data_IF_842401732429
#
_entry.id   IF_842401732429
#
_cell.length_a   1.000
_cell.length_b   1.000
_cell.length_c   1.000
_cell.angle_alpha   90.00
_cell.angle_beta   90.00
_cell.angle_gamma   90.00
#
_symmetry.space_group_name_H-M   'P 1'
#
loop_
_entity.id
_entity.type
_entity.pdbx_description
1 polymer ?
#
# COMPACT_ATOMS: atom_id res chain seq x y z
N UNK A 1 10.02 -3.05 22.41
CA UNK A 1 8.95 -1.70 21.74
C UNK A 1 10.03 -1.26 21.15
N UNK A 2 9.87 -0.16 20.33
CA UNK A 2 9.88 1.13 19.56
C UNK A 2 9.83 2.25 20.71
N UNK A 3 11.23 2.88 21.11
CA UNK A 3 11.29 3.77 22.14
C UNK A 3 10.05 5.13 21.96
N UNK A 4 9.98 5.95 22.39
CA UNK A 4 9.74 7.19 22.19
C UNK A 4 8.75 7.73 21.60
N UNK A 5 7.80 7.03 20.62
CA UNK A 5 6.77 7.04 20.40
C UNK A 5 6.01 5.85 20.41
N UNK A 6 4.08 6.66 20.98
CA UNK A 6 3.13 5.93 21.27
C UNK A 6 2.30 6.24 20.40
N UNK A 7 1.44 5.07 19.72
CA UNK A 7 -0.13 5.23 19.12
C UNK A 7 -0.72 5.73 20.14
N UNK A 8 -1.69 6.40 19.30
CA UNK A 8 -2.63 7.76 19.96
C UNK A 8 -3.80 7.42 18.75
N UNK A 9 -5.32 7.86 19.81
CA UNK A 9 -5.97 7.44 18.67
C UNK A 9 -7.12 8.56 19.24
N UNK A 10 -7.26 9.33 18.68
CA UNK A 10 -7.55 10.85 18.47
C UNK A 10 -9.19 10.83 18.04
N UNK A 11 -10.15 11.02 18.69
CA UNK A 11 -11.70 11.19 17.69
C UNK A 11 -12.62 12.31 18.18
N UNK A 12 -13.25 12.23 16.87
CA UNK A 12 -13.89 13.56 17.13
C UNK A 12 -15.23 13.94 17.83
N UNK A 13 -15.22 12.77 19.00
CA UNK A 13 -16.16 13.16 19.74
C UNK A 13 -15.38 11.63 20.89
N UNK A 14 -15.70 12.19 22.10
CA UNK A 14 -15.49 11.42 23.50
C UNK A 14 -16.49 10.07 23.69
N UNK A 15 -17.59 10.18 22.90
CA UNK A 15 -18.88 9.03 23.15
C UNK A 15 -18.24 7.79 22.74
N UNK A 16 -18.70 6.56 23.43
CA UNK A 16 -18.09 5.32 22.86
C UNK A 16 -19.06 4.92 21.87
N UNK A 17 -17.82 4.24 20.68
CA UNK A 17 -18.81 3.65 19.78
C UNK A 17 -18.82 1.84 20.15
N UNK A 18 -19.72 1.46 20.00
CA UNK A 18 -20.22 0.02 20.23
C UNK A 18 -20.69 -0.65 19.32
N UNK A 19 -20.06 -2.22 19.06
CA UNK A 19 -20.84 -2.89 17.68
C UNK A 19 -20.63 -4.47 18.52
N UNK A 20 -21.86 -5.02 18.26
CA UNK A 20 -22.31 -6.56 18.71
C UNK A 20 -20.81 -7.31 17.88
N UNK A 21 -20.27 -8.79 18.70
CA UNK A 21 -19.51 -9.27 18.09
C UNK A 21 -20.21 -10.23 17.19
N UNK A 22 -19.17 -10.67 16.34
CA UNK A 22 -19.73 -11.91 15.22
C UNK A 22 -19.98 -12.96 15.68
N UNK A 23 -20.94 -13.84 15.48
CA UNK A 23 -21.13 -15.28 15.69
C UNK A 23 -19.96 -15.81 15.50
N UNK A 24 -19.53 -16.90 16.02
CA UNK A 24 -18.66 -18.02 15.81
C UNK A 24 -18.75 -19.21 15.81
N UNK A 25 -18.53 -20.04 14.98
CA UNK A 25 -18.61 -21.84 14.46
C UNK A 25 -17.69 -22.28 15.73
N UNK A 26 -18.85 -23.16 16.64
CA UNK A 26 -17.70 -23.99 18.00
C UNK A 26 -15.81 -24.16 17.15
N UNK A 27 -16.42 -24.56 15.78
CA UNK A 27 -14.55 -25.17 15.31
C UNK A 27 -13.64 -23.91 15.52
N UNK A 28 -14.55 -22.62 14.29
CA UNK A 28 -13.59 -21.42 14.66
C UNK A 28 -12.90 -20.82 15.88
N UNK A 29 -14.10 -21.14 17.01
CA UNK A 29 -13.37 -20.92 18.68
C UNK A 29 -12.43 -21.23 18.96
N UNK A 30 -12.09 -23.08 18.26
CA UNK A 30 -10.75 -23.50 19.29
C UNK A 30 -9.53 -22.46 18.67
N UNK A 31 -9.19 -22.29 17.55
CA UNK A 31 -8.02 -21.68 17.17
C UNK A 31 -8.38 -20.19 17.36
N UNK A 32 -9.07 -19.90 17.62
CA UNK A 32 -9.48 -18.11 17.93
C UNK A 32 -9.05 -18.13 19.82
N UNK A 33 -9.49 -19.34 20.03
CA UNK A 33 -8.88 -18.76 21.99
C UNK A 33 -7.42 -19.40 21.75
N UNK A 34 -6.44 -20.02 20.89
CA UNK A 34 -5.45 -20.57 21.11
C UNK A 34 -4.34 -19.01 20.86
N UNK A 35 -5.04 -18.48 19.51
CA UNK A 35 -4.73 -17.12 19.19
C UNK A 35 -4.20 -16.38 20.00
N UNK A 36 -5.61 -16.37 20.86
CA UNK A 36 -5.95 -14.94 21.77
C UNK A 36 -4.89 -15.53 23.21
N UNK A 37 -4.83 -16.37 23.46
CA UNK A 37 -3.83 -16.40 24.56
C UNK A 37 -2.72 -16.58 24.32
N UNK A 38 -1.92 -16.97 22.57
CA UNK A 38 -0.66 -16.23 22.49
C UNK A 38 -0.79 -15.04 22.49
N UNK A 39 -1.80 -13.70 22.14
CA UNK A 39 -1.57 -12.48 22.22
C UNK A 39 -1.16 -12.11 23.77
N UNK A 40 -1.89 -12.92 24.75
CA UNK A 40 -2.27 -12.63 26.16
C UNK A 40 -1.14 -12.31 26.87
N UNK A 41 -0.55 -13.96 26.29
CA UNK A 41 1.06 -14.17 27.29
C UNK A 41 2.13 -13.56 26.66
N UNK A 42 1.91 -12.99 25.04
CA UNK A 42 2.90 -11.56 24.49
C UNK A 42 2.55 -10.35 24.93
N UNK A 43 1.46 -10.31 25.32
CA UNK A 43 0.99 -9.18 26.36
C UNK A 43 0.57 -7.99 25.44
N UNK A 44 0.67 -8.54 23.86
CA UNK A 44 0.15 -7.79 22.92
C UNK A 44 -0.91 -6.64 23.26
N UNK A 45 -2.63 -7.77 24.16
CA UNK A 45 -3.26 -7.57 24.59
C UNK A 45 -3.53 -7.85 25.90
N UNK A 46 -4.78 -7.58 26.53
CA UNK A 46 -5.36 -7.50 27.64
C UNK A 46 -6.75 -7.30 28.14
N UNK A 47 -7.24 -8.27 28.90
CA UNK A 47 -8.59 -8.13 29.57
C UNK A 47 -9.27 -6.67 29.32
N UNK A 48 -10.07 -6.33 29.06
CA UNK A 48 -10.95 -4.75 29.33
C UNK A 48 -12.29 -4.88 29.61
N UNK A 49 -12.78 -3.80 30.09
CA UNK A 49 -14.25 -3.63 30.56
C UNK A 49 -14.24 -2.26 29.59
N UNK A 50 -13.83 -1.57 28.58
CA UNK A 50 -13.99 -0.72 28.13
C UNK A 50 -15.59 -0.29 27.69
N UNK A 51 -16.03 0.84 27.66
CA UNK A 51 -17.66 0.84 27.32
C UNK A 51 -17.18 1.16 25.98
N UNK A 52 -16.43 0.78 25.29
CA UNK A 52 -15.85 1.01 23.65
C UNK A 52 -16.06 -0.50 23.20
N UNK A 53 -16.24 -0.87 22.04
CA UNK A 53 -16.02 -2.23 21.49
C UNK A 53 -16.07 -2.57 19.81
N UNK A 54 -15.09 -2.87 19.41
CA UNK A 54 -15.34 -3.44 17.97
C UNK A 54 -15.63 -4.71 17.81
N UNK A 55 -16.02 -5.48 16.77
CA UNK A 55 -15.96 -6.74 16.63
C UNK A 55 -14.65 -7.62 16.21
N UNK A 56 -14.16 -8.60 16.73
CA UNK A 56 -13.19 -9.42 16.01
C UNK A 56 -13.16 -10.41 15.30
N UNK A 57 -12.71 -10.97 14.28
CA UNK A 57 -13.01 -12.74 13.80
C UNK A 57 -11.38 -12.88 13.29
N UNK A 58 -11.09 -14.43 13.02
CA UNK A 58 -9.52 -14.73 12.92
C UNK A 58 -9.70 -15.12 11.25
N UNK A 59 -9.06 -14.96 10.94
CA UNK A 59 -9.03 -15.36 9.38
C UNK A 59 -7.41 -16.05 9.34
N UNK A 60 -7.36 -17.26 8.49
CA UNK A 60 -6.49 -18.02 8.38
C UNK A 60 -5.64 -17.64 7.33
N UNK A 61 -4.26 -18.01 7.60
CA UNK A 61 -2.88 -17.73 6.94
C UNK A 61 -2.77 -18.96 6.19
N UNK A 62 -1.65 -18.58 4.88
CA UNK A 62 -1.47 -19.60 4.20
C UNK A 62 -0.41 -20.71 4.76
N UNK A 63 0.21 -20.55 6.32
CA UNK A 63 0.83 -21.34 6.97
C UNK A 63 0.00 -21.95 7.77
N UNK A 64 -1.10 -21.70 7.88
CA UNK A 64 -2.08 -22.42 8.95
C UNK A 64 -2.21 -21.52 10.15
N UNK A 65 -1.79 -20.67 10.24
CA UNK A 65 -1.72 -19.70 11.29
C UNK A 65 -2.84 -18.97 11.84
N UNK A 66 -3.52 -18.32 12.64
CA UNK A 66 -4.94 -17.69 12.72
C UNK A 66 -4.60 -15.99 12.53
N UNK A 67 -4.72 -15.36 11.96
CA UNK A 67 -4.62 -13.66 12.12
C UNK A 67 -5.78 -12.93 13.09
N UNK A 68 -5.71 -12.22 13.57
CA UNK A 68 -6.80 -11.65 14.38
C UNK A 68 -6.91 -10.47 13.58
N UNK A 69 -8.28 -10.22 13.40
CA UNK A 69 -8.95 -9.11 12.66
C UNK A 69 -9.79 -8.12 13.33
N UNK A 70 -9.33 -7.09 13.72
CA UNK A 70 -10.43 -6.57 14.35
C UNK A 70 -11.56 -5.28 13.19
N UNK A 71 -12.24 -5.13 13.72
CA UNK A 71 -13.24 -4.08 12.55
C UNK A 71 -13.25 -3.21 13.43
N UNK A 72 -11.99 -2.01 12.61
CA UNK A 72 -12.58 -1.27 12.98
C UNK A 72 -12.80 0.53 12.52
N UNK A 73 -13.94 -0.14 11.54
CA UNK A 73 -14.99 0.81 10.65
C UNK A 73 -15.11 1.72 11.59
N UNK A 74 -16.36 1.58 12.43
CA UNK A 74 -16.92 3.03 12.99
C UNK A 74 -15.90 3.34 13.80
N UNK A 75 -14.84 3.25 14.19
CA UNK A 75 -13.84 3.88 15.01
C UNK A 75 -13.31 4.94 14.08
N UNK A 76 -12.62 4.11 12.73
CA UNK A 76 -11.85 5.15 12.07
C UNK A 76 -12.49 6.21 11.17
N UNK A 77 -13.64 6.06 10.95
CA UNK A 77 -14.61 7.01 10.87
C UNK A 77 -14.79 8.37 11.52
N UNK A 78 -14.73 8.02 13.11
CA UNK A 78 -14.45 8.68 13.81
C UNK A 78 -13.47 9.51 14.07
N UNK A 79 -12.30 8.71 14.04
CA UNK A 79 -11.02 9.07 14.32
C UNK A 79 -10.37 10.21 13.36
N UNK A 80 -9.63 10.94 14.02
CA UNK A 80 -9.23 12.83 13.56
C UNK A 80 -7.57 12.00 12.61
N UNK A 81 -7.89 12.14 11.34
CA UNK A 81 -6.89 11.58 10.41
C UNK A 81 -5.52 12.11 10.66
N UNK A 82 -5.01 11.34 11.16
CA UNK A 82 -3.01 11.52 10.99
C UNK A 82 -2.60 11.89 9.61
N UNK A 83 -2.25 13.22 9.43
CA UNK A 83 -1.52 13.73 8.27
C UNK A 83 -0.21 13.57 7.68
N UNK A 84 0.47 12.88 8.53
CA UNK A 84 1.88 12.57 8.84
C UNK A 84 2.35 12.06 7.16
N UNK A 85 3.36 12.75 6.59
CA UNK A 85 3.24 12.50 5.45
C UNK A 85 4.42 11.51 4.75
N UNK A 86 4.27 10.71 4.38
CA UNK A 86 5.15 9.59 3.92
C UNK A 86 6.11 10.08 2.92
N UNK A 87 7.33 9.66 2.01
CA UNK A 87 7.67 10.30 1.29
C UNK A 87 7.20 9.92 -0.04
N UNK A 88 7.62 10.34 -1.35
CA UNK A 88 6.69 9.94 -2.62
C UNK A 88 7.53 9.23 -3.15
N UNK A 89 6.96 8.06 -4.14
CA UNK A 89 7.81 7.10 -4.72
C UNK A 89 9.16 8.02 -5.64
N UNK A 90 8.54 9.42 -6.06
CA UNK A 90 9.61 10.31 -7.02
C UNK A 90 11.03 10.67 -5.88
N UNK A 91 10.37 10.86 -4.44
CA UNK A 91 11.67 11.15 -3.99
C UNK A 91 11.95 10.13 -2.99
N UNK A 92 12.03 8.56 -3.35
CA UNK A 92 12.46 7.84 -2.83
C UNK A 92 13.56 7.84 -4.41
N UNK A 93 13.06 7.46 -5.81
CA UNK A 93 13.31 7.00 -6.60
C UNK A 93 14.76 8.21 -7.09
N UNK A 94 14.60 8.97 -6.87
CA UNK A 94 15.13 10.49 -7.61
C UNK A 94 16.57 10.29 -6.44
N UNK A 95 16.31 9.91 -5.21
CA UNK A 95 17.94 9.30 -4.10
C UNK A 95 18.74 7.79 -4.67
N UNK A 96 17.66 7.23 -5.08
CA UNK A 96 17.43 5.54 -5.84
C UNK A 96 18.79 5.59 -7.10
N UNK A 97 18.73 6.45 -8.06
CA UNK A 97 19.02 6.23 -9.10
C UNK A 97 20.47 6.39 -9.29
N UNK A 98 20.96 6.77 -8.42
CA UNK A 98 22.77 6.43 -8.12
C UNK A 98 23.65 5.35 -7.56
N UNK A 99 22.38 4.95 -6.93
CA UNK A 99 22.96 3.29 -6.51
C UNK A 99 23.22 2.44 -7.20
N UNK A 100 24.12 1.74 -6.29
CA UNK A 100 24.79 0.38 -6.83
C UNK A 100 24.68 -1.53 -6.09
N UNK A 101 24.74 -0.70 -4.92
CA UNK A 101 23.95 -1.72 -3.97
C UNK A 101 23.35 -1.51 -3.32
N UNK A 102 22.39 -2.38 -2.92
CA UNK A 102 20.79 -2.33 -2.11
C UNK A 102 20.93 -3.41 -1.25
N UNK A 103 20.02 -3.14 -0.15
CA UNK A 103 19.18 -4.28 1.22
C UNK A 103 17.84 -3.64 1.60
N UNK A 104 17.57 -4.81 1.69
CA UNK A 104 16.09 -4.27 2.03
C UNK A 104 15.79 -5.46 3.75
N UNK A 105 15.43 -4.37 4.68
CA UNK A 105 15.23 -4.98 6.21
C UNK A 105 13.81 -5.03 6.34
N UNK A 106 13.52 -6.35 6.25
CA UNK A 106 11.72 -6.41 6.66
C UNK A 106 11.96 -6.09 8.68
N UNK A 107 10.95 -5.81 8.69
CA UNK A 107 10.53 -5.09 10.34
C UNK A 107 9.51 -6.31 10.56
N UNK A 108 9.83 -7.26 11.77
CA UNK A 108 9.37 -8.08 12.62
C UNK A 108 8.11 -7.89 13.20
N UNK A 109 6.60 -8.67 12.20
CA UNK A 109 5.47 -7.96 12.64
C UNK A 109 5.02 -6.09 13.07
N UNK A 110 5.68 -5.79 11.93
CA UNK A 110 6.29 -4.12 11.75
C UNK A 110 5.05 -3.45 13.23
N UNK A 111 4.05 -3.09 13.38
CA UNK A 111 3.05 -2.32 13.71
C UNK A 111 2.88 -3.06 15.49
N UNK A 112 3.22 -4.34 15.43
CA UNK A 112 3.38 -4.55 17.16
C UNK A 112 4.84 -4.49 17.49
N UNK A 113 5.23 -3.51 17.01
CA UNK A 113 6.12 -2.59 17.68
C UNK A 113 6.26 -1.63 18.62
N UNK A 114 5.19 -0.72 17.96
CA UNK A 114 4.49 0.74 19.05
C UNK A 114 4.17 0.67 20.04
N UNK A 115 3.66 1.00 21.45
CA UNK A 115 2.97 0.91 22.42
C UNK A 115 1.96 1.44 22.05
N UNK A 116 0.48 1.38 22.76
CA UNK A 116 -0.81 1.98 22.52
C UNK A 116 -0.40 2.86 23.58
N UNK A 117 -0.63 4.62 23.68
CA UNK A 117 -0.92 5.37 25.14
C UNK A 117 -1.76 4.85 25.53
N UNK A 118 -2.21 4.46 26.81
CA UNK A 118 -3.20 4.36 27.80
C UNK A 118 -4.35 4.92 27.40
N UNK A 119 -4.25 6.17 27.71
CA UNK A 119 -5.45 6.74 27.21
C UNK A 119 -6.47 6.54 25.76
N UNK A 120 -5.89 5.84 25.13
CA UNK A 120 -6.16 5.09 23.49
C UNK A 120 -6.43 3.94 23.66
N UNK A 121 -5.84 3.16 24.83
CA UNK A 121 -5.90 1.66 24.84
C UNK A 121 -7.97 1.41 25.20
N UNK A 122 -8.54 2.49 25.87
CA UNK A 122 -9.86 2.07 25.88
C UNK A 122 -10.98 2.07 24.12
N UNK A 123 -10.55 2.76 23.36
CA UNK A 123 -10.73 3.02 22.07
C UNK A 123 -10.44 1.69 21.13
N UNK A 124 -9.30 1.28 21.23
CA UNK A 124 -9.02 0.39 20.48
C UNK A 124 -9.57 -1.44 21.05
N UNK A 125 -10.75 -1.38 22.02
CA UNK A 125 -10.88 -2.42 22.55
C UNK A 125 -11.98 -3.18 21.48
N UNK A 126 -11.63 -4.14 21.77
CA UNK A 126 -12.45 -5.08 20.92
C UNK A 126 -13.37 -6.78 21.48
N UNK A 127 -14.23 -6.92 21.13
CA UNK A 127 -14.72 -8.20 21.61
C UNK A 127 -14.81 -9.92 20.43
N UNK A 128 -14.51 -10.59 20.94
CA UNK A 128 -14.62 -11.79 20.15
C UNK A 128 -15.16 -13.16 21.21
N UNK A 129 -15.78 -13.63 20.44
CA UNK A 129 -17.07 -14.39 21.36
C UNK A 129 -17.75 -13.65 22.43
N UNK A 130 -17.73 -14.16 23.76
CA UNK A 130 -18.06 -13.41 24.81
C UNK A 130 -17.23 -13.13 25.86
N UNK A 131 -16.23 -12.53 25.00
CA UNK A 131 -14.86 -11.59 25.90
C UNK A 131 -14.10 -10.63 25.09
N UNK A 132 -13.91 -9.09 26.10
CA UNK A 132 -13.47 -8.86 25.83
C UNK A 132 -11.57 -8.38 25.97
N UNK A 133 -11.00 -7.56 25.54
CA UNK A 133 -9.65 -7.08 25.29
C UNK A 133 -9.36 -5.93 24.35
N UNK A 134 -8.46 -5.50 24.62
CA UNK A 134 -7.51 -4.08 24.62
C UNK A 134 -6.15 -4.50 24.02
N UNK A 135 -5.89 -3.73 22.78
CA UNK A 135 -4.56 -3.78 22.59
C UNK A 135 -3.72 -2.96 23.58
N UNK A 136 -1.83 -3.51 23.93
CA UNK A 136 -1.62 -2.81 24.38
C UNK A 136 -0.33 -2.00 23.86
N UNK A 137 -0.52 -2.87 22.43
CA UNK A 137 0.86 -2.78 21.33
C UNK A 137 -0.17 -2.76 20.18
N UNK A 138 0.35 -1.56 19.31
CA UNK A 138 -0.41 -1.47 18.08
C UNK A 138 -0.94 -2.40 16.90
N UNK A 139 -1.73 -2.61 16.83
CA UNK A 139 -2.74 -3.82 15.69
C UNK A 139 -2.31 -2.85 14.46
N UNK A 140 -2.74 -3.77 13.84
CA UNK A 140 -3.31 -3.81 12.00
C UNK A 140 -4.89 -3.11 12.09
N UNK A 141 -5.25 -2.15 11.27
CA UNK A 141 -6.47 -1.72 11.02
C UNK A 141 -7.00 -0.34 11.72
N UNK A 142 -6.87 0.43 13.06
CA UNK A 142 -6.66 1.35 13.19
C UNK A 142 -6.11 2.84 11.82
N UNK A 143 -6.95 3.73 12.19
CA UNK A 143 -6.82 4.67 10.71
C UNK A 143 -5.21 4.99 10.60
N UNK A 144 -4.81 5.57 11.89
CA UNK A 144 -3.16 6.30 11.65
C UNK A 144 -2.31 5.42 12.33
N UNK A 145 -3.02 3.73 12.42
CA UNK A 145 -1.50 3.13 12.91
C UNK A 145 -0.31 3.37 11.62
N UNK A 146 -0.38 3.13 10.14
CA UNK A 146 0.99 3.34 9.34
C UNK A 146 1.53 4.71 9.82
N UNK A 147 0.70 6.02 9.69
CA UNK A 147 1.26 6.90 10.01
C UNK A 147 2.11 6.86 11.51
N UNK A 148 1.27 6.37 12.25
CA UNK A 148 2.35 6.07 13.63
C UNK A 148 3.77 5.55 13.53
N UNK A 149 3.72 4.80 12.41
CA UNK A 149 4.55 3.68 12.31
C UNK A 149 5.65 4.24 11.55
N UNK A 150 5.36 4.44 10.14
CA UNK A 150 6.44 5.59 9.78
C UNK A 150 7.23 6.62 10.52
N UNK A 151 6.57 7.35 11.16
CA UNK A 151 6.74 8.05 12.55
C UNK A 151 8.20 7.98 13.06
N UNK A 152 7.38 6.54 13.85
CA UNK A 152 8.82 5.62 14.56
C UNK A 152 10.16 5.89 14.30
N UNK A 153 9.90 5.04 12.83
CA UNK A 153 10.80 4.85 11.87
C UNK A 153 11.80 5.52 11.90
N UNK A 154 10.78 6.53 11.11
CA UNK A 154 11.83 8.30 10.81
C UNK A 154 12.61 8.87 11.68
N UNK A 155 11.83 8.35 13.07
CA UNK A 155 12.97 9.25 14.16
C UNK A 155 13.98 8.21 14.80
N UNK A 156 13.78 7.02 14.37
CA UNK A 156 14.71 6.07 14.50
C UNK A 156 15.67 6.39 13.84
N UNK A 157 15.71 6.15 12.36
CA UNK A 157 16.28 6.23 11.17
C UNK A 157 16.95 7.85 11.47
N UNK A 158 16.52 9.05 11.29
CA UNK A 158 16.83 10.10 11.33
C UNK A 158 17.81 10.80 10.61
N UNK A 159 18.51 11.02 10.38
CA UNK A 159 19.37 12.11 9.07
C UNK A 159 20.10 10.28 8.48
N UNK A 160 19.72 9.15 8.46
CA UNK A 160 20.09 8.17 7.81
C UNK A 160 18.87 8.20 6.50
N UNK A 161 18.15 8.50 6.55
CA UNK A 161 16.71 8.85 5.96
C UNK A 161 17.10 9.67 4.14
N UNK A 162 17.33 10.75 4.04
CA UNK A 162 18.31 11.08 3.14
C UNK A 162 19.53 10.79 2.81
N UNK A 163 20.78 10.36 3.75
CA UNK A 163 21.67 9.59 3.36
C UNK A 163 22.02 8.50 2.63
N UNK A 164 21.29 7.31 3.17
CA UNK A 164 21.92 6.01 2.50
C UNK A 164 20.62 4.88 2.67
N UNK A 165 19.45 5.27 2.80
CA UNK A 165 18.64 4.55 3.48
C UNK A 165 16.83 5.43 3.42
N UNK A 166 16.10 4.53 2.76
CA UNK A 166 14.82 5.15 2.67
C UNK A 166 13.50 4.34 3.24
N UNK A 167 11.94 4.48 3.59
CA UNK A 167 11.42 4.11 4.06
C UNK A 167 10.11 3.27 2.94
N UNK A 168 9.84 2.12 2.49
CA UNK A 168 8.44 1.97 1.80
C UNK A 168 7.62 1.18 2.22
N UNK A 169 6.46 1.53 3.14
CA UNK A 169 5.46 0.93 4.16
C UNK A 169 6.33 0.01 5.08
N UNK A 170 6.17 -0.94 5.00
CA UNK A 170 6.99 -1.62 6.24
C UNK A 170 8.42 -2.41 5.46
N UNK A 171 9.15 -1.77 4.33
CA UNK A 171 10.46 -2.30 4.01
C UNK A 171 11.35 -0.99 4.14
N UNK A 172 12.66 -1.20 4.87
CA UNK A 172 13.67 -0.21 4.79
C UNK A 172 14.67 -0.88 3.80
N UNK A 173 14.93 -0.07 2.83
CA UNK A 173 15.58 0.30 1.60
C UNK A 173 17.16 1.20 2.00
N UNK A 174 18.02 0.30 2.01
CA UNK A 174 19.71 0.84 2.09
C UNK A 174 20.11 0.80 0.78
N UNK A 175 20.51 1.90 0.41
CA UNK A 175 21.17 2.46 -0.72
C UNK A 175 22.31 2.38 -0.84
N UNK A 176 23.77 2.33 -1.68
CA UNK A 176 24.97 2.94 -1.46
C UNK A 176 25.30 2.75 -3.13
N UNK A 177 26.16 4.81 -3.11
CA UNK A 177 26.51 4.64 -4.90
C UNK A 177 27.42 3.88 -5.03
N UNK A 178 27.95 4.00 -6.86
CA UNK A 178 28.82 2.77 -7.15
C UNK A 178 29.97 3.39 -6.16
N UNK A 179 30.73 4.75 -6.58
CA UNK A 179 32.02 5.14 -5.51
C UNK A 179 32.11 5.05 -4.01
N UNK A 180 30.97 4.34 -3.64
CA UNK A 180 31.55 4.02 -2.19
C UNK A 180 31.89 2.12 -1.92
N UNK A 181 31.35 1.58 -2.58
CA UNK A 181 31.71 0.12 -2.64
C UNK A 181 30.81 -0.70 -2.14
N UNK A 182 31.00 -2.23 -2.13
CA UNK A 182 30.66 -2.81 -1.21
C UNK A 182 31.23 -2.59 0.41
N UNK A 183 31.99 -2.37 0.48
CA UNK A 183 32.44 -1.88 1.85
C UNK A 183 31.92 -0.76 2.82
N UNK A 184 31.72 0.09 1.72
CA UNK A 184 30.65 1.54 2.38
C UNK A 184 29.07 0.86 2.39
N UNK A 185 29.23 -0.01 1.62
CA UNK A 185 27.77 -0.57 1.93
C UNK A 185 26.94 -1.64 3.05
N UNK A 186 28.37 -2.13 3.04
CA UNK A 186 28.14 -2.57 4.26
C UNK A 186 28.05 -1.76 5.82
N UNK A 187 28.93 -0.77 5.59
CA UNK A 187 28.44 0.01 6.73
C UNK A 187 27.33 0.78 7.38
N UNK A 188 26.99 1.53 5.87
CA UNK A 188 25.28 2.23 5.59
C UNK A 188 24.32 1.23 6.57
N UNK A 189 24.73 -0.24 6.20
CA UNK A 189 23.77 -1.04 6.65
C UNK A 189 23.75 -1.54 7.98
N UNK A 190 24.95 -1.71 8.86
CA UNK A 190 25.34 -1.83 10.31
C UNK A 190 24.82 -0.18 10.72
N UNK A 191 24.74 0.86 10.31
CA UNK A 191 24.37 1.94 10.94
C UNK A 191 22.85 2.31 10.92
N UNK A 192 22.45 1.77 9.97
CA UNK A 192 20.88 1.58 10.09
C UNK A 192 19.92 0.23 10.92
N UNK A 193 21.36 -0.92 11.05
CA UNK A 193 20.50 -1.83 12.15
C UNK A 193 20.88 -1.27 13.58
N UNK A 194 21.80 -0.87 13.49
CA UNK A 194 22.17 -0.29 15.26
C UNK A 194 21.42 0.78 15.59
N UNK A 195 21.32 2.19 14.70
CA UNK A 195 19.74 2.64 14.82
C UNK A 195 18.52 2.21 14.92
N UNK A 196 17.87 1.39 14.55
CA UNK A 196 16.78 0.38 14.26
C UNK A 196 17.00 -0.51 15.79
N UNK A 197 18.07 -0.93 16.42
CA UNK A 197 18.73 -1.65 17.54
C UNK A 197 18.49 -0.71 18.90
N UNK A 198 19.11 0.69 18.57
CA UNK A 198 18.86 1.50 19.94
C UNK A 198 17.19 2.20 19.82
N UNK A 199 16.41 2.32 18.40
CA UNK A 199 15.45 2.44 18.93
C UNK A 199 14.34 1.20 19.55
N UNK A 200 14.86 0.43 19.71
CA UNK A 200 14.14 -1.17 20.11
C UNK A 200 13.42 -2.09 18.97
N UNK A 201 13.43 -1.56 17.67
CA UNK A 201 13.07 -2.57 16.82
C UNK A 201 13.60 -3.71 16.52
N UNK A 202 12.79 -4.75 15.96
CA UNK A 202 13.07 -6.20 15.80
C UNK A 202 13.04 -6.26 14.33
N UNK A 203 14.32 -6.87 13.55
CA UNK A 203 14.21 -7.29 12.15
C UNK A 203 13.72 -8.82 12.01
N UNK A 204 13.54 -8.96 10.86
CA UNK A 204 12.78 -10.45 11.05
C UNK A 204 14.01 -11.12 9.08
N UNK A 205 15.29 -11.53 10.20
CA UNK A 205 16.22 -11.86 9.62
C UNK A 205 16.14 -12.84 8.42
N UNK A 206 15.01 -13.78 8.31
CA UNK A 206 14.52 -14.68 7.22
C UNK A 206 14.13 -13.93 6.21
N UNK A 207 13.52 -12.45 6.08
CA UNK A 207 13.09 -12.69 5.29
C UNK A 207 13.80 -10.90 4.57
N UNK A 208 14.98 -10.03 5.50
CA UNK A 208 16.00 -9.16 4.90
C UNK A 208 17.31 -9.90 3.62
N UNK A 209 17.08 -8.98 3.21
CA UNK A 209 18.08 -9.04 1.84
C UNK A 209 18.74 -8.16 1.90
N UNK A 210 20.70 -8.51 1.79
CA UNK A 210 21.88 -7.61 1.57
C UNK A 210 22.41 -8.34 0.43
N UNK A 211 22.66 -6.63 0.30
CA UNK A 211 24.37 -6.74 -0.96
C UNK A 211 23.49 -7.30 -1.85
N UNK A 212 22.79 -6.57 -2.94
CA UNK A 212 22.20 -6.86 -3.78
C UNK A 212 22.10 -5.77 -4.94
N UNK A 213 22.48 -6.22 -6.40
CA UNK A 213 23.05 -5.45 -7.17
C UNK A 213 21.82 -4.93 -7.98
N UNK A 214 20.83 -5.34 -8.11
CA UNK A 214 19.46 -4.75 -8.21
C UNK A 214 18.50 -4.82 -7.35
N UNK A 215 17.21 -4.00 -7.26
CA UNK A 215 16.14 -4.71 -6.35
C UNK A 215 15.44 -5.02 -7.14
N UNK A 216 14.36 -6.06 -7.16
CA UNK A 216 13.19 -6.72 -8.09
C UNK A 216 12.21 -5.73 -6.87
N UNK A 217 12.13 -4.25 -6.70
CA UNK A 217 10.78 -3.28 -6.10
C UNK A 217 10.06 -3.46 -7.17
N UNK A 218 8.71 -3.85 -7.62
CA UNK A 218 8.04 -3.95 -9.49
C UNK A 218 8.63 -4.60 -9.61
N UNK A 219 8.08 -6.28 -10.03
CA UNK A 219 7.81 -7.17 -10.55
C UNK A 219 8.37 -7.98 -10.63
N UNK A 220 8.65 -9.69 -10.84
CA UNK A 220 9.27 -10.44 -9.80
C UNK A 220 10.77 -11.19 -11.18
N UNK A 221 11.76 -11.23 -10.73
CA UNK A 221 12.45 -12.06 -10.49
C UNK A 221 13.16 -13.17 -11.89
N UNK A 222 12.29 -12.35 -13.34
CA UNK A 222 12.74 -13.23 -14.14
C UNK A 222 13.66 -12.43 -15.12
N UNK A 223 14.84 -13.12 -15.86
CA UNK A 223 16.31 -11.86 -16.72
C UNK A 223 15.28 -11.78 -17.24
N UNK A 224 15.25 -10.72 -17.54
CA UNK A 224 14.21 -9.77 -18.39
C UNK A 224 15.01 -9.88 -19.85
N UNK A 225 14.76 -10.18 -20.90
CA UNK A 225 15.19 -10.42 -22.30
C UNK A 225 14.54 -9.34 -23.00
N UNK A 226 15.12 -8.57 -24.00
CA UNK A 226 14.52 -7.70 -24.02
C UNK A 226 15.26 -7.69 -25.92
N UNK A 227 13.96 -8.97 -26.18
CA UNK A 227 13.62 -9.30 -27.79
C UNK A 227 12.67 -8.19 -28.16
N UNK A 228 12.63 -8.21 -29.68
CA UNK A 228 11.79 -7.38 -30.82
C UNK A 228 10.37 -7.32 -30.49
N UNK A 229 9.79 -8.25 -29.70
CA UNK A 229 8.26 -8.13 -29.04
C UNK A 229 8.12 -7.24 -27.82
N UNK A 230 9.43 -7.19 -27.19
CA UNK A 230 9.31 -6.61 -26.16
C UNK A 230 9.69 -4.82 -26.28
N UNK A 231 10.71 -4.28 -27.52
CA UNK A 231 10.39 -3.50 -28.27
C UNK A 231 9.62 -2.55 -29.03
N UNK A 232 8.61 -3.57 -29.62
CA UNK A 232 7.41 -3.26 -30.29
C UNK A 232 6.37 -2.22 -28.62
N UNK A 233 6.34 -3.41 -28.15
CA UNK A 233 5.53 -3.25 -27.06
C UNK A 233 5.91 -1.79 -26.01
N UNK A 234 6.97 -1.63 -25.93
CA UNK A 234 7.98 -0.32 -25.02
C UNK A 234 7.42 0.54 -26.41
N UNK A 235 8.15 0.94 -27.31
CA UNK A 235 7.35 1.72 -28.09
C UNK A 235 5.77 2.09 -28.14
N UNK A 236 4.93 1.30 -27.98
CA UNK A 236 3.69 1.28 -27.87
C UNK A 236 3.14 1.80 -26.84
N UNK A 237 3.89 1.69 -25.86
CA UNK A 237 3.82 1.90 -23.86
C UNK A 237 4.37 3.59 -24.29
N UNK A 238 5.82 3.95 -24.84
CA UNK A 238 6.48 4.74 -24.90
C UNK A 238 5.28 5.92 -25.57
N UNK A 239 4.97 5.30 -26.83
CA UNK A 239 3.87 6.32 -27.65
C UNK A 239 2.45 6.57 -26.76
N UNK A 240 1.76 5.87 -25.95
CA UNK A 240 0.93 6.11 -25.23
C UNK A 240 0.95 6.84 -24.15
N UNK A 241 2.16 6.96 -23.63
CA UNK A 241 2.48 7.91 -22.40
C UNK A 241 3.33 9.00 -23.12
N UNK A 242 3.33 9.65 -24.59
CA UNK A 242 3.99 10.51 -25.02
C UNK A 242 2.40 11.48 -25.78
N UNK A 243 1.71 10.37 -26.10
CA UNK A 243 -0.02 11.19 -26.74
C UNK A 243 -0.60 11.49 -25.11
N UNK A 244 -0.95 12.73 -25.24
CA UNK A 244 -0.80 13.30 -23.83
C UNK A 244 -2.43 12.68 -23.07
N UNK A 245 -1.82 11.86 -21.49
CA UNK A 245 -2.24 12.87 -20.69
C UNK A 245 -1.41 12.99 -19.15
N UNK A 246 -1.51 14.72 -19.49
CA UNK A 246 -0.16 15.08 -18.54
C UNK A 246 -0.56 14.51 -17.11
N UNK A 247 0.51 13.68 -16.45
CA UNK A 247 0.52 13.27 -15.20
C UNK A 247 0.88 14.51 -14.42
N UNK A 248 0.09 14.58 -13.31
CA UNK A 248 -0.07 15.85 -12.72
C UNK A 248 0.44 15.57 -11.10
N UNK A 249 1.31 16.59 -10.63
CA UNK A 249 1.39 16.13 -9.33
C UNK A 249 0.53 16.09 -8.33
N UNK A 250 0.53 15.69 -7.10
CA UNK A 250 -1.17 15.28 -6.63
C UNK A 250 -1.34 17.09 -5.95
N UNK A 251 -2.43 17.38 -5.14
CA UNK A 251 -2.42 17.82 -4.34
C UNK A 251 -3.24 17.49 -3.34
N UNK A 252 -2.40 17.84 -2.20
CA UNK A 252 -2.52 17.37 -1.05
C UNK A 252 -4.02 17.08 -0.08
N UNK A 253 -4.31 18.62 -0.62
CA UNK A 253 -5.63 19.44 0.29
C UNK A 253 -6.91 19.22 -0.37
N UNK A 254 -6.90 18.14 -1.99
CA UNK A 254 -7.77 17.79 -2.58
C UNK A 254 -8.02 16.17 -2.76
N UNK A 255 -9.61 15.69 -2.45
CA UNK A 255 -9.98 14.37 -2.59
C UNK A 255 -9.51 13.66 -4.04
N UNK A 256 -8.72 12.97 -3.72
CA UNK A 256 -8.10 11.81 -4.89
C UNK A 256 -9.40 11.01 -5.36
N UNK A 257 -9.26 10.46 -6.55
CA UNK A 257 -10.86 10.04 -7.29
C UNK A 257 -9.38 8.95 -7.75
N UNK A 258 -9.90 7.37 -7.22
CA UNK A 258 -9.56 6.08 -7.76
C UNK A 258 -10.79 5.63 -8.79
N UNK A 259 -10.54 5.10 -9.87
CA UNK A 259 -10.84 4.64 -11.27
C UNK A 259 -10.64 3.29 -10.66
N UNK A 260 -11.27 1.83 -11.12
CA UNK A 260 -11.22 0.66 -10.99
C UNK A 260 -11.72 0.09 -12.42
N UNK A 261 -10.87 -0.89 -12.55
CA UNK A 261 -11.58 -1.91 -13.80
C UNK A 261 -10.94 -3.18 -13.69
N UNK A 262 -12.14 -4.42 -13.73
CA UNK A 262 -11.52 -5.86 -14.32
C UNK A 262 -12.15 -6.50 -14.86
N UNK A 263 -11.20 -7.30 -16.24
CA UNK A 263 -11.61 -8.39 -16.75
C UNK A 263 -11.11 -9.21 -16.88
N UNK A 264 -11.20 -10.52 -17.60
CA UNK A 264 -10.98 -11.65 -17.36
C UNK A 264 -9.26 -12.03 -17.25
N UNK A 265 -8.37 -11.24 -17.77
CA UNK A 265 -7.65 -11.19 -17.70
C UNK A 265 -6.29 -10.28 -17.31
N UNK A 266 -7.07 -9.64 -17.08
CA UNK A 266 -5.98 -8.21 -16.13
C UNK A 266 -7.34 -7.20 -14.98
N UNK A 267 -6.44 -6.44 -14.62
CA UNK A 267 -7.39 -5.74 -13.55
C UNK A 267 -6.54 -3.86 -13.60
N UNK A 268 -7.35 -2.94 -14.14
CA UNK A 268 -6.70 -1.78 -14.25
C UNK A 268 -7.18 -0.94 -13.09
N UNK A 269 -6.49 0.35 -12.78
CA UNK A 269 -6.93 1.42 -11.81
C UNK A 269 -6.11 2.91 -12.37
N UNK A 270 -7.13 3.45 -12.10
CA UNK A 270 -6.38 5.21 -12.65
C UNK A 270 -6.95 6.04 -11.51
N UNK A 271 -5.88 6.83 -10.93
CA UNK A 271 -5.76 7.76 -9.37
C UNK A 271 -5.65 9.33 -10.34
N UNK A 272 -6.73 9.86 -10.05
CA UNK A 272 -6.96 11.25 -10.57
C UNK A 272 -7.61 12.41 -9.64
N UNK A 273 -7.12 13.22 -9.70
CA UNK A 273 -8.07 14.82 -9.31
C UNK A 273 -8.19 15.64 -10.47
N UNK A 274 -9.24 16.22 -10.45
CA UNK A 274 -9.61 17.37 -10.81
C UNK A 274 -9.79 16.76 -12.36
N UNK A 275 -9.89 16.27 -12.54
CA UNK A 275 -9.84 15.30 -14.17
C UNK A 275 -8.54 14.89 -14.65
N UNK A 276 -7.43 15.37 -13.90
CA UNK A 276 -6.10 15.19 -14.11
C UNK A 276 -5.43 13.72 -13.43
N UNK A 277 -5.17 12.99 -14.29
CA UNK A 277 -4.42 11.80 -13.98
C UNK A 277 -2.98 11.86 -13.13
N UNK A 278 -2.75 11.12 -12.11
CA UNK A 278 -1.94 11.44 -10.90
C UNK A 278 -0.66 10.01 -11.15
N UNK A 279 -1.79 8.57 -11.73
CA UNK A 279 -0.69 7.53 -11.67
C UNK A 279 -1.52 6.70 -12.24
N UNK A 280 -1.45 5.86 -13.38
CA UNK A 280 -1.76 4.63 -13.64
C UNK A 280 -1.55 3.00 -13.26
N UNK A 281 -2.21 2.14 -12.95
CA UNK A 281 -1.32 0.91 -12.48
C UNK A 281 -2.39 -0.18 -13.54
N UNK A 282 -1.98 -1.32 -13.85
CA UNK A 282 -2.10 -2.59 -14.64
C UNK A 282 -1.97 -3.61 -13.52
N UNK A 283 -2.34 -4.58 -13.65
CA UNK A 283 -1.76 -6.39 -13.10
C UNK A 283 -2.68 -7.21 -13.44
N UNK A 284 -1.74 -7.75 -14.21
CA UNK A 284 -2.40 -9.30 -14.46
C UNK A 284 -2.66 -10.35 -13.86
N UNK A 285 -3.82 -10.80 -13.86
CA UNK A 285 -4.47 -12.14 -12.94
C UNK A 285 -3.60 -13.37 -13.00
N UNK A 286 -3.45 -13.85 -11.94
CA UNK A 286 -2.56 -15.19 -12.09
C UNK A 286 -3.83 -16.56 -12.27
N UNK A 287 -3.42 -17.38 -12.74
CA UNK A 287 -4.63 -18.51 -13.19
C UNK A 287 -5.52 -18.78 -11.88
N UNK A 288 -5.19 -18.66 -10.72
CA UNK A 288 -6.02 -18.88 -9.62
C UNK A 288 -7.03 -17.50 -9.64
N UNK A 289 -6.45 -16.38 -9.99
CA UNK A 289 -7.30 -15.30 -9.73
C UNK A 289 -8.53 -15.09 -11.21
N UNK A 290 -7.91 -15.72 -12.17
CA UNK A 290 -9.03 -15.56 -13.53
C UNK A 290 -9.80 -16.31 -12.91
N UNK A 291 -10.12 -17.29 -12.58
CA UNK A 291 -10.89 -18.21 -11.89
C UNK A 291 -12.12 -17.85 -10.98
N UNK A 292 -11.81 -16.59 -10.80
CA UNK A 292 -12.82 -16.38 -9.57
C UNK A 292 -13.93 -15.13 -10.74
N UNK A 293 -15.22 -15.19 -10.14
CA UNK A 293 -16.22 -14.65 -10.63
C UNK A 293 -15.65 -13.15 -11.14
N UNK A 294 -16.78 -12.61 -12.05
CA UNK A 294 -16.98 -11.11 -12.30
C UNK A 294 -16.51 -10.31 -11.21
N UNK A 295 -17.63 -10.45 -10.27
CA UNK A 295 -17.58 -9.78 -8.89
C UNK A 295 -16.71 -10.03 -7.95
N UNK A 296 -15.94 -10.95 -8.16
CA UNK A 296 -15.00 -11.13 -7.01
C UNK A 296 -13.23 -10.60 -7.34
N UNK A 297 -13.78 -10.21 -8.98
CA UNK A 297 -12.14 -9.82 -9.79
C UNK A 297 -12.34 -8.13 -9.43
N UNK A 298 -13.34 -7.28 -9.91
CA UNK A 298 -14.06 -6.52 -9.37
C UNK A 298 -13.57 -5.65 -8.30
N UNK A 299 -14.09 -6.31 -6.88
CA UNK A 299 -13.66 -6.71 -5.62
C UNK A 299 -12.44 -6.26 -5.15
N UNK A 300 -11.33 -7.35 -6.11
CA UNK A 300 -10.47 -7.59 -5.81
C UNK A 300 -9.55 -6.76 -6.25
N UNK A 301 -10.01 -5.33 -7.97
CA UNK A 301 -9.24 -4.46 -8.38
C UNK A 301 -9.36 -3.45 -7.26
N UNK A 302 -10.55 -3.21 -6.63
CA UNK A 302 -10.68 -1.97 -6.05
C UNK A 302 -9.70 -2.37 -4.30
N UNK A 303 -9.27 -3.48 -3.96
CA UNK A 303 -8.76 -3.93 -3.15
C UNK A 303 -7.17 -4.13 -3.00
N UNK A 304 -7.01 -4.25 -4.46
CA UNK A 304 -5.80 -4.24 -5.26
C UNK A 304 -5.05 -2.75 -5.64
N UNK A 305 -5.74 -1.83 -5.61
CA UNK A 305 -5.57 -0.89 -6.39
C UNK A 305 -5.54 0.19 -4.83
N UNK A 306 -6.38 -0.03 -4.43
CA UNK A 306 -6.46 0.91 -2.94
C UNK A 306 -5.17 0.55 -1.91
N UNK A 307 -4.71 -0.60 -2.46
CA UNK A 307 -3.18 -0.37 -1.64
C UNK A 307 -2.20 -0.57 -2.57
N UNK A 308 -2.32 -0.80 -3.87
CA UNK A 308 -1.24 0.01 -4.99
C UNK A 308 -0.76 1.23 -4.66
N UNK A 309 -1.78 1.77 -4.45
CA UNK A 309 -1.87 3.36 -4.45
C UNK A 309 -2.49 3.79 -2.64
N UNK A 310 -1.45 2.93 -1.90
CA UNK A 310 -1.59 3.19 -0.48
C UNK A 310 -0.63 4.52 0.08
N UNK A 311 0.45 4.75 -0.49
CA UNK A 311 1.01 6.02 -0.42
C UNK A 311 -0.02 7.45 -0.50
N UNK A 312 -0.53 7.74 -2.00
CA UNK A 312 -1.30 8.65 -2.03
C UNK A 312 -2.68 8.43 -1.21
N UNK A 313 -2.93 7.70 -1.06
CA UNK A 313 -4.54 7.29 -0.56
C UNK A 313 -4.58 7.16 1.18
N UNK A 314 -3.74 6.74 2.14
CA UNK A 314 -3.47 6.03 3.49
C UNK A 314 -4.40 7.48 4.62
N UNK A 315 -3.86 8.66 3.85
CA UNK A 315 -3.66 10.02 4.85
C UNK A 315 -4.63 11.08 4.30
N UNK A 316 -5.27 10.52 3.15
CA UNK A 316 -6.25 11.56 2.46
C UNK A 316 -7.45 10.63 1.89
N UNK A 317 -8.30 11.86 1.98
CA UNK A 317 -9.98 11.11 1.70
C UNK A 317 -10.37 10.81 0.37
N UNK A 318 -10.82 10.09 0.23
CA UNK A 318 -10.64 9.69 -1.47
C UNK A 318 -12.08 8.68 -1.83
N UNK A 319 -12.48 9.01 -3.00
CA UNK A 319 -13.55 8.45 -3.85
C UNK A 319 -13.45 7.09 -4.71
N UNK A 320 -14.05 5.67 -4.50
CA UNK A 320 -13.09 4.59 -5.32
C UNK A 320 -14.30 4.66 -5.84
N UNK A 321 -14.21 4.50 -7.37
CA UNK A 321 -15.45 4.56 -8.82
C UNK A 321 -14.93 2.84 -9.06
N UNK A 322 -15.89 2.21 -9.33
CA UNK A 322 -16.52 0.73 -9.62
C UNK A 322 -17.57 0.32 -10.10
N UNK A 323 -17.64 0.20 -11.50
CA UNK A 323 -19.05 -0.34 -11.97
C UNK A 323 -19.62 -1.77 -11.16
N UNK A 324 -18.78 -2.20 -9.94
CA UNK A 324 -19.61 -3.46 -9.59
C UNK A 324 -20.35 -2.36 -8.27
N UNK A 325 -21.79 -2.73 -7.89
CA UNK A 325 -22.55 -2.74 -7.18
C UNK A 325 -22.03 -3.43 -6.22
N UNK A 326 -22.01 -4.58 -5.76
CA UNK A 326 -21.41 -5.79 -5.25
C UNK A 326 -20.39 -5.05 -4.10
N UNK A 327 -19.06 -4.40 -4.96
CA UNK A 327 -18.14 -3.55 -3.77
C UNK A 327 -18.50 -2.55 -3.29
N UNK A 328 -20.03 -2.06 -2.98
CA UNK A 328 -20.63 -1.08 -1.95
C UNK A 328 -21.03 -1.88 -0.79
N UNK A 329 -21.43 -2.94 -0.78
CA UNK A 329 -21.83 -3.79 0.30
C UNK A 329 -21.01 -4.68 0.76
N UNK A 330 -19.34 -4.87 -0.13
CA UNK A 330 -17.99 -5.32 0.98
C UNK A 330 -18.45 -4.65 2.32
N UNK A 331 -18.14 -2.77 2.24
CA UNK A 331 -18.05 -2.49 3.52
C UNK A 331 -19.38 -2.45 4.58
N UNK A 332 -20.61 -2.79 3.93
CA UNK A 332 -21.60 -3.09 4.72
C UNK A 332 -22.07 -4.33 5.42
N UNK A 333 -21.06 -5.37 4.60
CA UNK A 333 -20.86 -6.52 5.78
C UNK A 333 -21.26 -7.22 6.57
N UNK A 334 -22.46 -7.62 7.24
CA UNK A 334 -22.23 -8.16 8.67
C UNK A 334 -21.55 -8.99 9.22
N UNK A 335 -20.98 -10.46 8.11
CA UNK A 335 -20.08 -10.95 9.00
C UNK A 335 -19.34 -11.55 7.69
N UNK A 336 -18.37 -11.52 7.69
CA UNK A 336 -17.19 -11.42 6.54
C UNK A 336 -16.97 -12.32 7.17
N UNK A 337 -16.23 -13.85 5.49
CA UNK A 337 -15.75 -14.80 5.94
C UNK A 337 -14.55 -14.75 4.62
N UNK A 338 -13.07 -15.42 4.70
CA UNK A 338 -12.51 -16.32 4.12
C UNK A 338 -12.10 -15.17 3.44
N UNK A 339 -12.36 -14.70 1.89
CA UNK A 339 -11.61 -13.59 1.25
C UNK A 339 -11.70 -12.04 1.54
N UNK A 340 -13.31 -11.84 1.46
CA UNK A 340 -13.73 -10.99 1.89
C UNK A 340 -13.45 -10.43 3.52
N UNK A 341 -13.37 -11.07 4.22
CA UNK A 341 -12.56 -10.63 5.40
C UNK A 341 -11.25 -10.10 5.77
N UNK A 342 -10.55 -10.71 4.53
CA UNK A 342 -8.77 -10.35 4.53
C UNK A 342 -9.00 -9.07 3.47
N UNK A 343 -9.72 -8.97 2.86
CA UNK A 343 -10.09 -7.88 2.21
C UNK A 343 -10.89 -6.26 2.62
N UNK A 344 -11.79 -6.46 3.88
CA UNK A 344 -12.09 -5.58 4.92
C UNK A 344 -11.14 -5.54 5.83
N UNK A 345 -9.85 -6.16 6.12
CA UNK A 345 -9.18 -5.59 6.92
C UNK A 345 -7.79 -5.06 6.54
N UNK A 346 -7.94 -4.83 4.92
CA UNK A 346 -6.60 -4.26 4.07
C UNK A 346 -7.32 -2.70 3.67
N UNK A 347 -9.02 -2.68 3.34
CA UNK A 347 -9.73 -1.69 3.58
C UNK A 347 -9.85 -0.96 4.32
N UNK A 348 -10.06 -1.39 5.81
CA UNK A 348 -10.39 -0.72 7.21
C UNK A 348 -9.63 0.77 7.38
N UNK A 349 -8.29 0.51 7.20
CA UNK A 349 -7.51 1.40 7.30
C UNK A 349 -7.62 2.55 6.62
N UNK A 350 -8.27 2.84 5.79
CA UNK A 350 -8.72 3.73 4.88
C UNK A 350 -10.06 4.67 5.06
N UNK A 351 -9.67 5.33 6.33
CA UNK A 351 -11.17 5.53 6.80
C UNK A 351 -11.70 6.31 6.30
N UNK A 352 -11.64 7.17 5.13
CA UNK A 352 -11.72 8.54 4.13
C UNK A 352 -12.58 7.65 2.80
N UNK A 353 -12.29 6.33 2.56
CA UNK A 353 -11.92 5.78 1.49
C UNK A 353 -14.39 6.47 1.20
N UNK A 354 -14.72 6.64 0.30
CA UNK A 354 -15.98 6.54 -0.45
C UNK A 354 -16.40 5.81 -1.35
N UNK A 355 -17.16 4.85 -1.48
CA UNK A 355 -17.34 3.94 -3.07
C UNK A 355 -18.31 4.40 -3.31
N UNK A 356 -18.49 4.59 -4.75
CA UNK A 356 -19.33 5.02 -5.52
C UNK A 356 -19.46 3.95 -6.89
N UNK A 357 -20.65 3.66 -6.75
CA UNK A 357 -20.80 2.88 -8.33
C UNK A 357 -21.08 3.80 -9.70
N UNK A 358 -20.53 3.80 -10.85
CA UNK A 358 -20.61 4.09 -11.77
C UNK A 358 -21.33 3.02 -13.00
N UNK A 359 -22.10 3.36 -13.73
CA UNK A 359 -22.66 2.78 -15.05
C UNK A 359 -21.43 2.76 -16.15
N UNK A 360 -21.34 1.78 -16.97
CA UNK A 360 -20.18 1.42 -17.58
C UNK A 360 -19.61 2.27 -18.79
N UNK A 361 -20.76 2.98 -19.19
CA UNK A 361 -20.56 3.97 -20.27
C UNK A 361 -19.57 5.46 -19.90
N UNK A 362 -18.95 5.58 -18.56
CA UNK A 362 -17.97 6.54 -17.39
C UNK A 362 -16.90 6.21 -17.53
N UNK A 363 -16.52 4.82 -17.98
CA UNK A 363 -15.30 4.14 -17.31
C UNK A 363 -13.98 4.19 -18.01
N UNK A 364 -14.44 4.47 -19.29
CA UNK A 364 -13.65 4.36 -20.45
C UNK A 364 -11.97 4.15 -20.64
N UNK A 365 -11.68 4.87 -19.86
CA UNK A 365 -9.99 4.67 -19.23
C UNK A 365 -9.44 3.45 -18.57
N UNK A 366 -10.35 3.20 -17.44
CA UNK A 366 -10.03 2.22 -17.02
C UNK A 366 -9.91 0.96 -16.88
N UNK A 367 -11.80 1.02 -18.23
CA UNK A 367 -11.64 -0.29 -19.03
C UNK A 367 -10.98 -0.38 -20.29
N UNK A 368 -10.10 0.58 -20.79
CA UNK A 368 -8.94 0.44 -21.62
C UNK A 368 -7.48 -0.35 -20.87
N UNK A 369 -7.51 -0.10 -20.22
CA UNK A 369 -6.41 -0.84 -19.01
C UNK A 369 -6.69 -2.11 -18.84
N UNK A 370 -7.53 -2.52 -18.54
CA UNK A 370 -8.13 -3.69 -18.31
C UNK A 370 -8.13 -5.08 -19.20
N UNK A 371 -8.19 -4.52 -20.48
CA UNK A 371 -8.86 -5.05 -22.12
C UNK A 371 -7.39 -5.11 -22.72
N UNK A 372 -6.76 -6.54 -22.78
CA UNK A 372 -6.00 -6.50 -24.53
C UNK A 372 -6.74 -5.83 -25.59
N UNK A 373 -5.87 -4.56 -25.98
CA UNK A 373 -6.79 -4.27 -27.29
C UNK A 373 -5.70 -4.77 -28.43
N UNK A 374 -5.79 -5.63 -29.16
CA UNK A 374 -5.68 -5.95 -30.37
C UNK A 374 -6.20 -5.04 -31.46
N UNK A 375 -5.85 -3.82 -31.65
CA UNK A 375 -5.28 -3.28 -32.77
C UNK A 375 -4.89 -3.29 -33.82
N UNK A 376 -5.42 -3.84 -35.01
CA UNK A 376 -4.95 -3.18 -36.15
C UNK A 376 -4.57 -2.12 -36.30
N UNK A 377 -3.53 -1.43 -36.84
CA UNK A 377 -3.31 -0.55 -37.24
C UNK A 377 -2.69 -0.30 -38.42
N UNK A 378 -2.82 0.30 -39.51
CA UNK A 378 -2.33 0.83 -40.71
C UNK A 378 -1.20 1.19 -40.59
N UNK A 379 0.00 0.83 -41.83
CA UNK A 379 1.18 1.44 -41.42
C UNK A 379 1.41 2.69 -41.75
N UNK A 380 1.38 3.23 -40.79
CA UNK A 380 2.17 5.08 -40.66
C UNK A 380 3.43 5.27 -41.49
N UNK A 381 4.10 5.49 -42.15
CA UNK A 381 5.46 6.04 -42.43
C UNK A 381 5.52 7.39 -41.48
N UNK A 382 6.36 7.35 -40.37
CA UNK A 382 7.01 8.77 -39.87
C UNK A 382 8.55 8.67 -39.60
N UNK A 383 9.15 9.72 -39.41
CA UNK A 383 10.54 9.90 -40.38
C UNK A 383 11.58 9.26 -39.36
N UNK A 384 11.31 9.30 -38.60
CA UNK A 384 12.66 9.47 -37.32
C UNK A 384 13.36 8.32 -36.83
N UNK A 385 14.36 7.11 -36.97
CA UNK A 385 14.24 5.92 -36.55
C UNK A 385 15.25 5.27 -35.56
N UNK A 386 15.92 6.39 -35.14
CA UNK A 386 17.22 6.61 -34.38
C UNK A 386 17.57 8.07 -33.30
N UNK A 387 17.99 7.58 -32.26
CA UNK A 387 18.30 8.57 -31.50
C UNK A 387 19.13 9.66 -31.88
N UNK A 388 20.18 9.34 -33.26
CA UNK A 388 20.88 10.65 -33.52
C UNK A 388 19.69 11.45 -34.51
N UNK A 389 18.50 10.78 -35.19
CA UNK A 389 17.42 11.72 -35.42
C UNK A 389 16.77 12.42 -34.98
N UNK A 390 16.59 11.43 -33.36
CA UNK A 390 15.77 13.05 -32.29
C UNK A 390 16.74 14.00 -32.24
N UNK A 391 17.96 13.85 -32.08
CA UNK A 391 18.99 14.67 -31.43
C UNK A 391 19.07 15.74 -32.45
N UNK A 392 18.83 15.51 -33.89
CA UNK A 392 19.13 16.41 -35.00
C UNK A 392 17.69 17.46 -34.91
N UNK A 393 16.73 16.29 -34.99
CA UNK A 393 15.05 17.38 -34.31
C UNK A 393 15.00 18.45 -33.55
N UNK A 394 15.45 17.70 -32.21
CA UNK A 394 15.73 18.40 -30.66
C UNK A 394 16.74 19.88 -30.87
N UNK A 395 17.75 19.79 -32.05
CA UNK A 395 18.49 21.14 -32.34
C UNK A 395 18.20 22.05 -33.38
N UNK A 396 16.94 21.28 -34.11
CA UNK A 396 16.47 22.01 -35.16
C UNK A 396 15.11 22.84 -34.67
N UNK A 397 14.73 22.73 -33.58
CA UNK A 397 13.28 22.84 -32.83
C UNK A 397 13.64 24.40 -32.30
N UNK A 398 12.53 25.35 -32.58
CA UNK A 398 13.20 26.34 -31.78
C UNK A 398 12.72 26.71 -30.11
N UNK A 399 11.78 26.19 -29.90
CA UNK A 399 11.13 25.87 -28.45
C UNK A 399 12.18 25.04 -27.33
N UNK A 400 12.60 23.59 -28.23
CA UNK A 400 14.43 23.62 -27.67
C UNK A 400 15.45 24.25 -27.05
N UNK A 401 15.67 25.31 -28.76
CA UNK A 401 16.54 26.05 -28.53
C UNK A 401 16.75 27.52 -27.75
N UNK A 402 14.73 28.08 -27.41
CA UNK A 402 14.75 29.28 -26.69
C UNK A 402 15.16 28.32 -24.88
N UNK A 403 14.70 27.33 -24.47
CA UNK A 403 15.25 26.70 -23.53
C UNK A 403 16.06 26.32 -22.68
N UNK A 404 17.11 26.11 -23.88
CA UNK A 404 18.69 26.41 -23.57
C UNK A 404 19.53 27.83 -23.62
N UNK A 405 18.70 28.89 -23.60
CA UNK A 405 19.25 30.01 -23.75
C UNK A 405 18.66 30.66 -22.69
N UNK A 406 18.12 30.10 -21.35
CA UNK A 406 17.64 30.46 -20.28
C UNK A 406 18.15 30.18 -19.16
#
# INVERSE_FOLDING_TARGET
CAKGVKFRVDTTTESPVFSRPYRMNPIAAKNTNKLVKELLDEGVIQPTTSPWASPAFVVPKRDGSGRLVVDYRKLNKITIPDRYRSPTIEEILGGVSEGAHFSVIDLRKGFHQVEVEEASQAKLAFMIGNKQYTFRIMAMGPRNAPACFQRAVDAALGTLLPQCCFVYLDDIIIYTPKGKGRAGHLADVKRTLRALDLAGFTTRVDKCKFGLDSLDYLQGGQRFRWEEREERAYVELVQALLDEPVLTSPDWEQSFKLEVDASKEAIGGILSQNGRVISYGSHRLTEAERRWSATEREIYAGVFFTRKFAYYLSNSDFTLFTDSRPFSYLMKQRDPHGRFARWIAALQQFGGMTVQCRTGVSNVAADSLSRDIEVEFAPIETRIRTLDGLKKAQDEDEDCQAWRRQ
#
